data_IF_149585857461
#
_entry.id   IF_149585857461
#
_cell.length_a   1.000
_cell.length_b   1.000
_cell.length_c   1.000
_cell.angle_alpha   90.00
_cell.angle_beta   90.00
_cell.angle_gamma   90.00
#
_symmetry.space_group_name_H-M   'P 1'
#
loop_
_entity.id
_entity.type
_entity.pdbx_description
1 polymer ?
#
# COMPACT_ATOMS: atom_id res chain seq x y z
N UNK A 1 8.08 18.78 58.41
CA UNK A 1 8.31 18.39 56.49
C UNK A 1 8.51 19.77 56.30
N UNK A 2 9.49 20.30 55.98
CA UNK A 2 9.53 22.01 55.23
C UNK A 2 9.84 21.45 53.44
N UNK A 3 8.96 21.50 52.41
CA UNK A 3 9.00 21.56 51.33
C UNK A 3 8.68 22.59 50.48
N UNK A 4 9.54 23.33 50.06
CA UNK A 4 10.07 24.10 48.86
C UNK A 4 9.17 25.14 48.03
N UNK A 5 9.10 26.61 48.56
CA UNK A 5 8.60 27.23 48.37
C UNK A 5 9.35 28.26 47.08
N UNK A 6 10.83 27.75 46.98
CA UNK A 6 12.08 27.61 46.27
C UNK A 6 11.45 27.61 44.40
N UNK A 7 10.95 26.72 44.43
CA UNK A 7 10.43 26.54 42.71
C UNK A 7 9.63 26.87 42.31
N UNK A 8 8.64 27.87 42.83
CA UNK A 8 7.74 28.34 42.02
C UNK A 8 7.63 30.11 41.74
N UNK A 9 9.30 30.27 42.44
CA UNK A 9 9.56 31.57 42.25
C UNK A 9 10.72 31.65 40.89
N UNK A 10 11.38 30.60 40.43
CA UNK A 10 11.99 30.26 39.14
C UNK A 10 11.16 30.59 37.69
N UNK A 11 9.66 29.94 37.83
CA UNK A 11 8.91 30.22 36.56
C UNK A 11 8.36 31.23 36.72
N UNK A 12 8.42 32.18 37.06
CA UNK A 12 7.49 33.35 36.85
C UNK A 12 8.75 34.60 36.77
N UNK A 13 10.00 34.33 36.97
CA UNK A 13 10.92 35.70 36.24
C UNK A 13 11.49 34.75 34.82
N UNK A 14 10.60 33.70 34.33
CA UNK A 14 10.90 33.30 32.44
C UNK A 14 10.18 34.20 31.76
N UNK A 15 9.10 34.36 32.64
CA UNK A 15 7.83 34.91 31.43
C UNK A 15 7.91 36.35 31.20
N UNK A 16 8.96 37.44 32.06
CA UNK A 16 9.53 38.77 31.65
C UNK A 16 10.22 39.41 30.79
N UNK A 17 11.04 38.55 30.50
CA UNK A 17 11.72 38.72 28.98
C UNK A 17 11.64 38.69 27.85
N UNK A 18 10.70 39.23 27.17
CA UNK A 18 10.39 39.20 25.91
C UNK A 18 11.25 39.47 25.20
N UNK A 19 12.58 38.61 25.44
CA UNK A 19 13.08 38.04 23.58
C UNK A 19 12.07 37.38 22.91
N UNK A 20 11.50 37.74 21.71
CA UNK A 20 10.98 37.00 20.44
C UNK A 20 12.32 36.31 20.06
N UNK A 21 11.88 34.73 20.83
CA UNK A 21 12.60 33.92 20.14
C UNK A 21 11.99 33.97 18.62
N UNK A 22 12.71 34.55 17.23
CA UNK A 22 12.32 34.28 16.14
C UNK A 22 12.21 32.71 16.09
N UNK A 23 11.42 32.21 16.02
CA UNK A 23 10.85 30.81 15.54
C UNK A 23 11.57 30.58 14.22
N UNK A 24 12.73 29.91 13.63
CA UNK A 24 13.26 29.92 12.52
C UNK A 24 12.01 28.87 12.38
N UNK A 25 11.08 28.78 12.23
CA UNK A 25 9.81 27.92 11.71
C UNK A 25 10.02 27.44 9.93
N UNK A 26 11.64 26.68 9.89
CA UNK A 26 11.59 26.20 8.62
C UNK A 26 10.60 25.39 8.61
N UNK A 27 9.47 26.07 7.86
CA UNK A 27 8.44 25.51 6.80
C UNK A 27 8.61 23.85 6.12
N UNK A 28 8.96 23.34 7.52
CA UNK A 28 9.27 21.89 6.73
C UNK A 28 7.43 21.78 5.84
N UNK A 29 8.12 21.76 4.21
CA UNK A 29 6.68 21.37 3.32
C UNK A 29 6.37 19.98 4.06
N UNK A 30 5.43 19.93 4.06
CA UNK A 30 4.44 18.63 4.40
C UNK A 30 5.03 17.41 3.38
N UNK A 31 5.31 15.83 3.37
CA UNK A 31 5.93 15.53 2.82
C UNK A 31 5.06 14.77 2.30
N UNK A 32 5.33 14.03 0.75
CA UNK A 32 4.62 13.33 0.29
C UNK A 32 4.73 11.71 0.25
N UNK A 33 3.65 11.11 0.35
CA UNK A 33 3.23 9.53 1.12
C UNK A 33 3.13 8.56 0.30
N UNK A 34 4.00 7.77 0.24
CA UNK A 34 3.82 6.54 -0.83
C UNK A 34 3.89 5.26 0.05
N UNK A 35 2.68 4.75 0.05
CA UNK A 35 2.21 3.35 0.88
C UNK A 35 2.57 2.25 -0.38
N UNK A 36 3.51 1.05 -0.49
CA UNK A 36 3.42 0.25 -1.10
C UNK A 36 2.64 -1.17 -0.57
N UNK A 37 1.74 -1.62 -0.69
CA UNK A 37 1.59 -2.97 -0.27
C UNK A 37 1.42 -4.25 -1.64
N UNK A 38 2.59 -5.43 -1.15
CA UNK A 38 2.56 -6.38 -1.93
C UNK A 38 1.75 -7.57 -1.34
N UNK A 39 1.04 -8.11 -2.16
CA UNK A 39 0.38 -9.26 -1.89
C UNK A 39 0.70 -10.64 -1.86
N UNK A 40 0.73 -11.57 -0.77
CA UNK A 40 1.22 -12.91 -0.67
C UNK A 40 2.83 -12.91 -1.07
N UNK A 41 3.54 -12.17 -0.53
CA UNK A 41 5.09 -11.99 -0.73
C UNK A 41 5.87 -12.37 0.71
N UNK A 42 6.30 -13.63 0.22
CA UNK A 42 7.09 -14.34 1.39
C UNK A 42 8.23 -13.44 2.04
N UNK A 43 8.12 -13.86 3.38
CA UNK A 43 9.78 -13.03 4.32
C UNK A 43 10.78 -13.55 3.22
N UNK A 44 10.89 -14.89 3.17
CA UNK A 44 12.37 -15.25 2.11
C UNK A 44 12.14 -15.19 0.39
N UNK A 45 11.08 -14.46 -0.08
CA UNK A 45 11.23 -14.10 -1.19
C UNK A 45 11.80 -12.79 -1.89
N UNK A 46 12.85 -12.24 -0.91
CA UNK A 46 13.21 -10.85 -1.40
C UNK A 46 14.94 -11.16 -1.30
N UNK A 47 15.63 -10.80 -2.14
CA UNK A 47 17.19 -11.19 -2.52
C UNK A 47 17.85 -10.44 -1.30
N UNK A 48 17.49 -9.36 -0.76
CA UNK A 48 17.94 -8.87 0.52
C UNK A 48 17.45 -9.46 1.90
N UNK A 49 16.68 -10.68 1.75
CA UNK A 49 16.73 -11.27 2.83
C UNK A 49 17.14 -12.56 2.98
N UNK A 50 16.39 -13.67 2.53
CA UNK A 50 17.05 -15.03 2.25
C UNK A 50 16.73 -15.75 0.93
N UNK A 51 16.61 -14.81 0.01
CA UNK A 51 16.11 -15.63 -1.58
C UNK A 51 17.74 -15.65 -1.87
N UNK A 52 18.02 -16.48 -2.35
CA UNK A 52 19.02 -16.92 -3.19
C UNK A 52 18.61 -17.25 -4.96
N UNK A 53 17.48 -17.15 -5.14
CA UNK A 53 17.31 -17.69 -6.91
C UNK A 53 17.05 -16.53 -7.05
N UNK A 54 16.47 -15.32 -6.91
CA UNK A 54 15.57 -14.29 -7.12
C UNK A 54 16.35 -13.15 -7.37
N UNK A 55 15.91 -11.76 -7.70
CA UNK A 55 16.84 -10.43 -7.42
C UNK A 55 15.64 -9.76 -7.65
N UNK A 56 15.76 -8.71 -6.49
CA UNK A 56 14.83 -7.57 -6.05
C UNK A 56 15.44 -6.59 -5.45
N UNK A 57 16.20 -5.84 -6.58
CA UNK A 57 17.72 -4.91 -6.87
C UNK A 57 16.50 -3.60 -6.66
N UNK A 58 15.63 -3.42 -6.76
CA UNK A 58 14.62 -2.11 -6.49
C UNK A 58 14.24 -2.02 -5.36
N UNK A 59 13.60 -3.17 -4.73
CA UNK A 59 13.32 -3.55 -3.57
C UNK A 59 14.28 -3.64 -2.27
N UNK A 60 15.77 -4.09 -2.77
CA UNK A 60 16.74 -4.03 -1.92
C UNK A 60 17.46 -2.61 -1.66
N UNK A 61 17.48 -1.51 -2.71
CA UNK A 61 17.77 -0.34 -2.57
C UNK A 61 16.53 0.34 -1.56
N UNK A 62 15.90 -0.34 -1.27
CA UNK A 62 14.70 0.90 -0.01
C UNK A 62 15.44 0.29 0.89
N UNK A 63 15.45 -1.42 1.40
CA UNK A 63 16.00 -1.41 2.48
C UNK A 63 17.49 -1.42 2.58
N UNK A 64 18.34 -0.89 2.00
CA UNK A 64 19.25 -0.51 1.86
C UNK A 64 19.51 1.17 2.39
N UNK A 65 18.85 1.80 1.99
CA UNK A 65 18.87 3.50 2.57
C UNK A 65 17.74 3.97 2.90
N UNK A 66 16.30 3.06 4.07
CA UNK A 66 15.61 3.21 4.57
C UNK A 66 15.65 2.81 5.95
N UNK A 67 14.84 2.42 6.59
CA UNK A 67 14.21 1.90 8.23
C UNK A 67 13.93 0.55 7.78
N UNK A 68 14.44 -0.35 8.37
CA UNK A 68 13.77 -1.60 7.83
C UNK A 68 13.56 -2.02 9.50
N UNK A 69 12.05 -2.45 9.71
CA UNK A 69 11.12 -3.12 10.81
C UNK A 69 11.70 -4.49 11.23
N UNK A 70 12.16 -4.91 11.46
CA UNK A 70 12.29 -6.37 11.64
C UNK A 70 11.51 -7.24 12.28
N UNK A 71 10.56 -6.61 13.28
CA UNK A 71 9.82 -6.84 14.22
C UNK A 71 8.33 -6.40 13.86
N UNK A 72 8.01 -6.30 12.54
CA UNK A 72 6.69 -5.64 11.95
C UNK A 72 5.87 -7.06 11.40
N UNK A 73 4.29 -6.94 12.21
CA UNK A 73 3.76 -8.19 11.80
C UNK A 73 2.93 -7.60 11.01
N UNK A 74 2.26 -8.36 10.04
CA UNK A 74 1.17 -8.05 9.68
C UNK A 74 -0.50 -8.51 10.63
N UNK A 75 -0.99 -8.10 10.90
CA UNK A 75 -2.04 -8.51 12.21
C UNK A 75 -3.22 -9.92 11.49
N UNK A 76 -2.99 -10.55 10.68
CA UNK A 76 -3.76 -11.00 9.97
C UNK A 76 -2.94 -11.86 8.98
N UNK A 77 -2.88 -13.40 8.67
CA UNK A 77 -2.61 -14.89 7.50
C UNK A 77 -3.27 -14.09 6.38
N UNK A 78 -4.49 -13.06 6.09
CA UNK A 78 -5.28 -13.14 4.89
C UNK A 78 -5.57 -11.40 4.69
N UNK A 79 -5.72 -11.46 3.61
CA UNK A 79 -5.93 -9.84 2.59
C UNK A 79 -6.77 -8.92 3.84
N UNK A 80 -8.42 -9.45 3.67
CA UNK A 80 -9.28 -8.12 4.26
C UNK A 80 -8.60 -8.03 5.58
N UNK A 81 -8.57 -8.55 6.34
CA UNK A 81 -8.46 -8.45 7.60
C UNK A 81 -7.00 -7.34 7.94
N UNK A 82 -6.08 -7.91 7.17
CA UNK A 82 -4.29 -7.04 7.08
C UNK A 82 -4.56 -5.85 6.51
N UNK A 83 -5.63 -5.78 5.25
CA UNK A 83 -5.45 -4.29 4.80
C UNK A 83 -6.90 -3.27 6.18
N UNK A 84 -7.40 -4.44 6.37
CA UNK A 84 -8.28 -2.91 7.74
C UNK A 84 -7.39 -2.77 8.47
N UNK A 85 -6.69 -3.40 9.35
CA UNK A 85 -5.96 -3.49 10.23
C UNK A 85 -4.67 -2.45 9.64
N UNK A 86 -4.25 -2.47 8.65
CA UNK A 86 -3.23 -1.63 7.89
C UNK A 86 -4.10 -0.09 7.75
N UNK A 87 -5.19 -0.06 7.64
CA UNK A 87 -5.42 1.02 7.00
C UNK A 87 -6.38 2.30 8.17
N UNK A 88 -6.66 1.13 9.44
CA UNK A 88 -7.88 1.62 10.23
C UNK A 88 -6.71 1.78 12.09
N UNK A 89 -5.12 1.08 11.22
CA UNK A 89 -4.59 0.99 12.72
C UNK A 89 -5.33 0.07 13.96
N UNK A 90 -6.45 -0.68 13.51
CA UNK A 90 -6.99 -1.04 14.73
C UNK A 90 -7.06 -3.20 14.35
N UNK A 91 -7.24 -3.96 15.74
CA UNK A 91 -7.36 -4.93 15.41
C UNK A 91 -8.36 -5.39 14.57
N UNK A 92 -8.30 -6.87 13.28
CA UNK A 92 -9.45 -6.56 12.31
C UNK A 92 -10.85 -6.28 12.82
N UNK A 93 -11.15 -7.23 14.16
CA UNK A 93 -12.56 -8.11 13.92
C UNK A 93 -13.01 -6.35 15.04
N UNK A 94 -12.67 -5.35 15.45
CA UNK A 94 -12.89 -4.39 15.87
C UNK A 94 -13.38 -3.61 14.78
N UNK A 95 -13.15 -3.95 14.03
CA UNK A 95 -13.50 -2.84 12.42
C UNK A 95 -14.25 -3.70 11.65
N UNK A 96 -14.71 -5.33 12.14
CA UNK A 96 -15.61 -5.65 11.50
C UNK A 96 -14.94 -6.94 10.34
N UNK A 97 -13.83 -7.06 10.58
CA UNK A 97 -13.43 -7.99 9.04
C UNK A 97 -12.71 -8.81 10.04
N UNK A 98 -13.06 -9.92 11.04
CA UNK A 98 -12.46 -10.63 11.37
C UNK A 98 -11.51 -11.98 10.39
N UNK A 99 -12.30 -11.84 9.10
CA UNK A 99 -11.25 -13.02 7.95
C UNK A 99 -11.94 -12.26 6.63
N UNK A 100 -11.51 -13.02 5.52
CA UNK A 100 -11.83 -12.66 4.30
C UNK A 100 -13.15 -12.40 3.49
N UNK A 101 -13.23 -11.15 3.21
CA UNK A 101 -14.48 -10.70 2.46
C UNK A 101 -14.42 -11.06 1.20
N UNK A 102 -15.77 -11.91 1.01
CA UNK A 102 -15.49 -12.21 -0.57
C UNK A 102 -16.98 -11.58 -1.07
N UNK A 103 -16.95 -12.00 -2.72
CA UNK A 103 -18.33 -11.86 -3.36
C UNK A 103 -19.87 -12.82 -2.60
N UNK A 104 -19.13 -14.21 -2.76
CA UNK A 104 -20.21 -15.42 -2.01
C UNK A 104 -20.72 -14.52 -0.36
N UNK A 105 -21.98 -14.69 -0.39
CA UNK A 105 -22.28 -14.60 0.83
C UNK A 105 -22.54 -15.70 2.10
N UNK A 106 -22.09 -16.89 1.51
CA UNK A 106 -21.80 -18.13 2.25
C UNK A 106 -20.71 -18.80 2.93
N UNK A 107 -19.77 -17.82 1.95
CA UNK A 107 -18.22 -17.72 2.01
C UNK A 107 -17.52 -16.40 2.91
N UNK A 108 -18.33 -15.43 2.98
CA UNK A 108 -17.76 -13.97 3.77
C UNK A 108 -17.71 -13.76 4.91
N UNK A 109 -16.43 -13.74 5.42
CA UNK A 109 -16.13 -13.52 7.15
C UNK A 109 -16.13 -12.30 7.32
N UNK A 110 -16.27 -10.89 6.70
CA UNK A 110 -16.54 -9.98 7.35
C UNK A 110 -17.18 -9.02 6.68
N UNK A 111 -17.52 -7.38 7.53
CA UNK A 111 -18.17 -6.34 7.28
C UNK A 111 -17.51 -4.99 7.44
N UNK A 112 -16.77 -4.26 6.67
CA UNK A 112 -15.98 -3.05 6.71
C UNK A 112 -16.58 -2.44 7.35
N UNK A 113 -17.05 -2.16 8.90
CA UNK A 113 -17.51 -1.42 10.07
C UNK A 113 -17.80 -0.21 9.27
N UNK A 114 -18.56 1.04 8.90
CA UNK A 114 -18.72 2.38 8.42
C UNK A 114 -18.41 3.36 8.84
N UNK A 115 -18.30 2.94 10.55
CA UNK A 115 -17.83 3.50 11.89
C UNK A 115 -16.54 3.50 11.85
N UNK A 116 -15.78 2.52 10.71
CA UNK A 116 -14.19 2.64 11.23
C UNK A 116 -13.57 3.91 10.80
N UNK A 117 -12.98 4.87 11.38
CA UNK A 117 -11.91 5.85 10.79
C UNK A 117 -10.94 5.33 9.93
N UNK A 118 -10.48 5.71 8.98
CA UNK A 118 -9.09 5.24 7.77
C UNK A 118 -7.92 6.18 7.76
N UNK A 119 -7.25 5.46 7.84
CA UNK A 119 -6.01 6.48 7.69
C UNK A 119 -6.17 7.92 6.37
N UNK A 120 -6.61 7.35 5.25
CA UNK A 120 -6.57 8.26 3.97
C UNK A 120 -7.71 9.12 4.35
N UNK A 121 -9.07 9.05 5.39
CA UNK A 121 -9.93 9.80 6.16
C UNK A 121 -8.84 10.84 6.98
N UNK A 122 -8.08 10.59 7.71
CA UNK A 122 -7.70 11.57 8.29
C UNK A 122 -6.36 12.35 7.56
N UNK A 123 -5.67 11.81 6.71
CA UNK A 123 -4.80 12.15 5.96
C UNK A 123 -5.43 13.49 5.00
N UNK A 124 -6.56 13.14 4.57
CA UNK A 124 -7.50 14.19 3.82
C UNK A 124 -7.46 15.31 4.83
N UNK A 125 -8.13 15.00 5.97
CA UNK A 125 -8.60 16.16 6.79
C UNK A 125 -7.39 17.06 7.10
N UNK A 126 -5.86 16.23 6.84
CA UNK A 126 -4.49 16.69 7.12
C UNK A 126 -4.16 17.52 5.88
N UNK A 127 -5.29 17.50 4.89
CA UNK A 127 -4.89 18.35 3.93
C UNK A 127 -3.97 17.64 2.41
N UNK A 128 -3.77 16.48 2.74
CA UNK A 128 -3.88 15.90 1.58
C UNK A 128 -4.64 15.29 0.64
N UNK A 129 -3.89 15.39 -0.88
CA UNK A 129 -4.43 14.67 -1.52
C UNK A 129 -4.74 13.26 -1.60
N UNK A 130 -5.53 12.19 -1.50
CA UNK A 130 -5.87 10.89 -1.11
C UNK A 130 -5.66 9.59 -2.44
N UNK A 131 -5.42 9.11 -2.34
CA UNK A 131 -5.31 8.36 -3.61
C UNK A 131 -5.40 6.28 -3.24
N UNK A 132 -6.11 5.50 -4.04
CA UNK A 132 -5.65 4.18 -3.99
C UNK A 132 -5.62 3.67 -5.30
N UNK A 133 -4.20 3.19 -5.93
CA UNK A 133 -4.48 2.43 -6.74
C UNK A 133 -3.96 0.77 -6.56
N UNK A 134 -4.79 0.13 -7.50
CA UNK A 134 -4.55 -1.57 -7.54
C UNK A 134 -5.66 -2.23 -6.48
N UNK A 135 -5.28 -3.10 -5.42
CA UNK A 135 -6.02 -4.19 -4.95
C UNK A 135 -6.76 -3.46 -3.52
N UNK A 136 -8.40 -3.45 -3.41
CA UNK A 136 -9.00 -2.82 -2.47
C UNK A 136 -9.08 -4.05 -1.36
N UNK A 137 -10.11 -4.78 -1.59
CA UNK A 137 -10.78 -5.75 -0.70
C UNK A 137 -11.29 -5.82 0.59
N UNK A 138 -12.08 -4.41 0.37
CA UNK A 138 -12.51 -4.36 1.86
C UNK A 138 -13.94 -3.74 1.33
N UNK A 139 -14.74 -4.28 0.27
CA UNK A 139 -15.91 -4.35 -0.06
C UNK A 139 -15.90 -3.66 -1.45
N UNK A 140 -17.19 -3.87 -1.96
CA UNK A 140 -17.32 -3.77 -3.93
C UNK A 140 -18.86 -2.64 -3.60
N UNK A 141 -19.73 -2.48 -2.27
CA UNK A 141 -20.71 -1.92 -2.54
C UNK A 141 -20.88 -0.62 -1.41
N UNK A 142 -21.56 0.16 -1.66
CA UNK A 142 -21.67 1.16 -0.82
C UNK A 142 -22.10 0.46 0.94
N UNK A 143 -21.36 1.51 1.77
CA UNK A 143 -20.51 2.56 2.34
C UNK A 143 -19.13 2.00 2.17
N UNK A 144 -18.94 0.99 1.30
CA UNK A 144 -17.00 0.25 1.79
C UNK A 144 -16.63 0.54 0.64
N UNK A 145 -17.17 1.31 -0.86
CA UNK A 145 -16.19 1.28 -1.76
C UNK A 145 -15.15 2.77 -1.55
N UNK A 146 -13.84 2.86 -2.01
CA UNK A 146 -12.10 2.94 -1.68
C UNK A 146 -12.85 5.21 -1.46
N UNK A 147 -13.76 5.54 -2.40
CA UNK A 147 -14.15 6.96 -2.54
C UNK A 147 -14.74 7.20 -1.05
N UNK A 148 -15.71 6.28 -0.94
CA UNK A 148 -16.31 6.49 0.26
C UNK A 148 -15.70 6.48 1.73
N UNK A 149 -14.14 5.81 2.03
CA UNK A 149 -13.59 5.63 2.66
C UNK A 149 -12.27 6.37 3.03
N UNK A 150 -12.53 7.76 2.16
CA UNK A 150 -11.53 8.91 2.74
C UNK A 150 -10.21 9.05 0.96
N UNK A 151 -10.73 8.07 0.22
CA UNK A 151 -9.79 8.36 -0.88
C UNK A 151 -10.52 9.20 -2.47
N UNK A 152 -9.77 10.43 -2.38
CA UNK A 152 -10.05 11.03 -3.46
C UNK A 152 -9.72 10.67 -5.28
N UNK A 153 -9.24 9.76 -5.14
CA UNK A 153 -9.08 9.20 -6.44
C UNK A 153 -8.98 7.27 -6.04
N UNK A 154 -9.50 6.72 -6.76
CA UNK A 154 -9.48 5.01 -7.04
C UNK A 154 -9.38 4.68 -8.48
N UNK A 155 -8.06 3.73 -8.57
CA UNK A 155 -7.78 3.63 -9.87
C UNK A 155 -7.36 1.96 -9.81
N UNK A 156 -8.43 1.12 -9.91
CA UNK A 156 -7.67 -0.41 -9.60
C UNK A 156 -9.17 -1.57 -9.21
N UNK A 157 -8.24 -2.93 -8.51
CA UNK A 157 -9.53 -3.66 -8.44
C UNK A 157 -10.26 -3.93 -7.07
N UNK A 158 -11.74 -3.83 -7.04
CA UNK A 158 -12.16 -4.14 -5.53
C UNK A 158 -12.41 -5.43 -4.88
N UNK A 159 -12.69 -6.33 -5.86
CA UNK A 159 -12.77 -7.89 -4.91
C UNK A 159 -11.10 -8.49 -4.66
N UNK A 160 -11.39 -9.85 -3.98
CA UNK A 160 -10.57 -10.93 -3.21
C UNK A 160 -9.11 -10.98 -3.59
N UNK A 161 -9.15 -11.37 -4.83
CA UNK A 161 -8.13 -12.10 -5.69
C UNK A 161 -8.72 -11.99 -7.49
N UNK A 162 -7.63 -11.87 -8.37
CA UNK A 162 -8.04 -11.83 -9.88
C UNK A 162 -7.66 -13.47 -9.91
N UNK A 163 -8.72 -14.04 -11.23
CA UNK A 163 -8.49 -15.21 -11.63
C UNK A 163 -7.75 -15.05 -12.55
N UNK A 164 -7.47 -14.00 -13.43
CA UNK A 164 -6.22 -13.84 -14.74
C UNK A 164 -6.09 -12.43 -14.24
N UNK A 165 -4.81 -12.40 -14.47
CA UNK A 165 -4.08 -10.88 -14.42
C UNK A 165 -4.15 -10.18 -15.53
N UNK A 166 -4.96 -10.54 -16.69
CA UNK A 166 -4.62 -9.61 -18.27
C UNK A 166 -6.11 -9.61 -18.57
N UNK A 167 -7.05 -10.36 -17.85
CA UNK A 167 -8.75 -9.47 -18.02
C UNK A 167 -9.16 -9.48 -16.65
N UNK A 168 -8.48 -9.51 -15.66
CA UNK A 168 -8.63 -9.28 -14.39
C UNK A 168 -10.29 -9.59 -13.60
N UNK A 169 -10.65 -10.56 -13.96
CA UNK A 169 -11.92 -11.12 -13.67
C UNK A 169 -11.85 -11.53 -12.54
N UNK A 170 -12.90 -11.67 -11.52
CA UNK A 170 -13.13 -12.51 -10.63
C UNK A 170 -14.13 -13.31 -10.13
N UNK A 171 -14.30 -14.63 -10.60
CA UNK A 171 -15.51 -15.48 -11.14
C UNK A 171 -16.21 -15.20 -12.51
N UNK A 172 -15.86 -14.72 -13.50
CA UNK A 172 -16.25 -14.07 -14.20
C UNK A 172 -16.74 -12.23 -14.52
N UNK A 173 -16.85 -11.98 -13.06
CA UNK A 173 -17.20 -10.89 -12.99
C UNK A 173 -16.14 -9.94 -13.05
N UNK A 174 -16.36 -8.32 -13.43
CA UNK A 174 -15.49 -7.29 -13.74
C UNK A 174 -15.02 -6.77 -12.30
N UNK A 175 -14.29 -6.61 -11.55
CA UNK A 175 -14.72 -5.53 -10.04
C UNK A 175 -13.24 -4.40 -10.97
N UNK A 176 -12.66 -4.30 -12.19
CA UNK A 176 -11.81 -2.88 -12.53
C UNK A 176 -12.30 -1.66 -12.42
N UNK A 177 -12.35 -0.74 -11.80
CA UNK A 177 -12.82 0.85 -11.42
C UNK A 177 -11.82 1.83 -11.59
N UNK A 178 -12.33 3.02 -12.27
CA UNK A 178 -11.56 4.45 -11.84
C UNK A 178 -12.72 5.25 -11.46
N UNK A 179 -12.63 5.23 -10.15
CA UNK A 179 -13.66 5.79 -8.79
C UNK A 179 -14.76 5.13 -9.13
N UNK A 180 -15.65 5.78 -9.50
CA UNK A 180 -17.52 4.88 -9.32
C UNK A 180 -17.90 4.39 -10.84
N UNK A 181 -16.84 4.42 -11.83
CA UNK A 181 -16.67 3.80 -13.40
C UNK A 181 -16.30 2.33 -13.38
N UNK A 182 -17.18 1.64 -13.64
CA UNK A 182 -16.34 0.07 -13.92
C UNK A 182 -15.39 0.37 -15.71
N UNK A 183 -14.70 -0.03 -15.38
CA UNK A 183 -13.26 -0.32 -16.75
C UNK A 183 -12.96 -1.49 -16.94
N UNK A 184 -12.76 -1.65 -18.37
CA UNK A 184 -12.17 -3.19 -19.00
C UNK A 184 -10.87 -2.48 -19.46
N UNK A 185 -9.73 -2.46 -18.82
CA UNK A 185 -8.15 -1.96 -19.56
C UNK A 185 -7.52 -3.70 -19.82
N UNK A 186 -7.02 -3.39 -20.63
CA UNK A 186 -5.70 -4.51 -21.61
C UNK A 186 -4.62 -4.47 -21.23
N UNK A 187 -3.70 -5.51 -20.65
CA UNK A 187 -2.60 -5.29 -19.88
C UNK A 187 -2.28 -6.32 -18.74
N UNK A 188 -1.30 -6.17 -18.53
CA UNK A 188 -0.85 -7.24 -17.08
C UNK A 188 -1.34 -5.98 -16.16
N UNK A 189 -2.06 -6.78 -15.48
CA UNK A 189 -2.65 -5.70 -13.74
C UNK A 189 -1.33 -5.11 -12.74
N UNK A 190 0.23 -5.60 -13.12
CA UNK A 190 1.17 -5.23 -12.13
C UNK A 190 1.59 -4.09 -12.90
N UNK A 191 1.18 -4.07 -14.31
CA UNK A 191 2.07 -3.10 -15.02
C UNK A 191 0.62 -2.21 -15.32
N UNK A 192 -0.44 -2.16 -15.60
CA UNK A 192 -1.24 -0.96 -15.24
C UNK A 192 -1.48 -0.49 -13.82
N UNK A 193 -1.15 -0.96 -12.97
CA UNK A 193 -0.76 -0.22 -11.29
C UNK A 193 -0.03 0.74 -11.23
N UNK A 194 1.51 0.08 -11.84
CA UNK A 194 2.22 0.98 -12.04
C UNK A 194 2.45 1.94 -12.87
N UNK A 195 1.61 1.73 -13.87
CA UNK A 195 1.62 3.11 -14.82
C UNK A 195 0.62 3.94 -14.74
N UNK A 196 -0.55 3.40 -14.67
CA UNK A 196 -1.72 4.72 -13.42
C UNK A 196 -0.94 5.34 -12.07
N UNK A 197 -0.06 4.64 -11.18
CA UNK A 197 0.65 5.34 -10.32
C UNK A 197 1.63 6.27 -10.32
N UNK A 198 2.39 6.04 -11.53
CA UNK A 198 3.26 7.01 -12.57
C UNK A 198 2.60 8.21 -12.89
N UNK A 199 1.33 8.26 -13.54
CA UNK A 199 0.53 9.16 -13.99
C UNK A 199 0.06 9.98 -13.14
N UNK A 200 -0.53 9.27 -11.81
CA UNK A 200 -1.10 10.26 -10.39
C UNK A 200 0.20 11.11 -10.04
N UNK A 201 1.42 10.34 -9.14
CA UNK A 201 2.37 10.92 -8.98
C UNK A 201 2.89 12.22 -10.11
N UNK A 202 3.22 12.23 -11.30
CA UNK A 202 3.97 13.43 -12.31
C UNK A 202 2.55 14.38 -12.05
N UNK A 203 1.16 14.02 -11.93
CA UNK A 203 0.12 15.01 -11.67
C UNK A 203 0.06 15.67 -10.57
N UNK A 204 0.15 14.80 -9.36
CA UNK A 204 0.11 15.58 -8.29
C UNK A 204 1.57 16.52 -7.67
N UNK A 205 2.69 16.15 -8.22
CA UNK A 205 3.82 16.45 -8.58
C UNK A 205 3.89 18.05 -8.73
N UNK A 206 2.48 18.78 -9.60
CA UNK A 206 2.60 20.24 -9.82
C UNK A 206 1.47 20.68 -9.17
N UNK A 207 0.85 20.12 -7.98
CA UNK A 207 -0.05 20.63 -6.90
C UNK A 207 0.49 21.14 -5.71
N UNK A 208 0.17 22.23 -5.18
CA UNK A 208 0.31 22.29 -3.50
C UNK A 208 0.49 21.63 -1.99
N UNK A 209 -0.71 20.70 -2.80
CA UNK A 209 -1.10 19.74 -1.75
C UNK A 209 -0.29 18.37 -1.42
N UNK A 210 0.81 18.21 -0.32
CA UNK A 210 0.85 16.89 -0.44
C UNK A 210 -0.46 15.82 -0.66
N UNK A 211 0.38 14.87 -1.62
CA UNK A 211 -0.28 13.47 -1.51
C UNK A 211 0.01 12.59 -0.88
N UNK A 212 -1.39 11.81 -1.01
CA UNK A 212 -0.95 10.48 0.01
C UNK A 212 -1.33 9.25 -0.79
N UNK A 213 -0.61 8.29 -1.83
CA UNK A 213 -0.82 7.26 -2.23
C UNK A 213 -0.40 5.82 -1.48
N UNK A 214 -1.97 5.36 -1.23
CA UNK A 214 -1.66 3.44 -1.70
C UNK A 214 -1.69 3.05 -2.43
N UNK A 215 -0.74 2.22 -3.02
CA UNK A 215 -0.12 1.43 -4.13
C UNK A 215 -0.32 0.01 -3.29
N UNK A 216 -1.66 -0.41 -3.99
CA UNK A 216 -1.69 -1.89 -3.33
C UNK A 216 -1.91 -2.88 -4.75
N UNK A 217 -0.80 -3.46 -4.62
CA UNK A 217 -0.38 -4.87 -6.01
C UNK A 217 -1.09 -6.05 -5.42
N UNK A 218 -1.41 -6.93 -6.75
CA UNK A 218 -1.91 -8.40 -6.38
C UNK A 218 -0.88 -9.21 -6.46
N UNK A 219 0.47 -8.80 -7.15
CA UNK A 219 1.55 -9.60 -6.99
C UNK A 219 1.97 -9.76 -5.86
N UNK A 220 2.61 -11.13 -5.49
CA UNK A 220 2.48 -11.97 -6.51
C UNK A 220 1.84 -13.15 -6.06
N UNK A 221 0.37 -12.53 -5.56
CA UNK A 221 -0.89 -13.63 -4.94
C UNK A 221 -0.90 -14.82 -6.34
N UNK A 222 -1.85 -15.47 -6.59
CA UNK A 222 -1.73 -16.75 -7.21
C UNK A 222 -3.27 -16.01 -8.07
N UNK A 223 -3.20 -16.12 -9.61
CA UNK A 223 -2.58 -17.36 -10.08
C UNK A 223 -0.74 -17.05 -10.35
N UNK A 224 -0.35 -17.64 -10.74
CA UNK A 224 1.55 -17.50 -10.85
C UNK A 224 1.36 -17.54 -12.07
N UNK A 225 1.14 -15.95 -12.90
CA UNK A 225 0.96 -15.86 -14.71
C UNK A 225 1.67 -14.28 -14.62
N UNK A 226 3.67 -14.42 -14.58
CA UNK A 226 4.29 -13.43 -15.02
C UNK A 226 4.08 -13.32 -16.24
N UNK A 227 4.35 -12.25 -17.12
CA UNK A 227 4.94 -12.35 -18.52
C UNK A 227 5.74 -13.17 -19.43
N UNK A 228 5.91 -13.44 -20.28
CA UNK A 228 6.25 -14.74 -20.65
C UNK A 228 8.10 -14.64 -20.72
N UNK A 229 8.08 -13.80 -20.89
CA UNK A 229 9.57 -12.77 -21.11
C UNK A 229 10.60 -13.18 -19.85
N UNK A 230 9.55 -12.55 -18.66
CA UNK A 230 10.12 -13.04 -17.46
C UNK A 230 10.51 -14.39 -16.88
N UNK A 231 9.40 -15.30 -17.36
CA UNK A 231 9.48 -16.89 -17.21
C UNK A 231 11.00 -16.96 -18.11
N UNK A 232 11.00 -16.59 -19.19
CA UNK A 232 12.32 -16.96 -19.66
C UNK A 232 13.51 -16.55 -19.45
N UNK A 233 13.73 -15.53 -18.85
CA UNK A 233 14.95 -14.78 -18.08
C UNK A 233 15.29 -15.69 -17.31
N UNK A 234 13.86 -16.31 -16.08
CA UNK A 234 14.58 -17.13 -15.26
C UNK A 234 14.76 -18.51 -15.40
N UNK A 235 14.07 -18.84 -16.48
CA UNK A 235 14.81 -19.99 -16.84
C UNK A 235 16.02 -20.10 -17.55
N UNK A 236 16.30 -19.30 -17.90
CA UNK A 236 17.42 -19.35 -18.79
C UNK A 236 18.71 -18.90 -17.60
N UNK A 237 18.46 -18.66 -16.97
CA UNK A 237 19.55 -18.05 -15.32
C UNK A 237 19.56 -20.10 -15.16
N UNK A 238 18.44 -20.32 -14.73
CA UNK A 238 18.38 -21.84 -14.25
C UNK A 238 17.57 -22.73 -14.85
N UNK A 239 17.88 -23.38 -15.47
CA UNK A 239 17.18 -24.36 -16.06
C UNK A 239 16.68 -25.24 -14.87
N UNK A 240 17.32 -25.95 -13.64
CA UNK A 240 16.71 -27.22 -12.79
C UNK A 240 15.50 -26.36 -12.26
N UNK A 241 15.28 -24.97 -12.60
CA UNK A 241 13.93 -24.92 -11.63
C UNK A 241 12.54 -25.42 -11.98
N UNK A 242 11.87 -26.38 -10.74
CA UNK A 242 10.62 -26.55 -10.98
C UNK A 242 9.67 -25.23 -11.42
N UNK A 243 8.80 -25.58 -12.71
CA UNK A 243 8.22 -24.36 -13.61
C UNK A 243 7.09 -23.66 -12.25
N UNK A 244 6.81 -24.55 -11.08
CA UNK A 244 6.00 -23.31 -10.21
C UNK A 244 6.90 -22.22 -9.54
N UNK A 245 7.96 -22.74 -8.91
CA UNK A 245 8.91 -21.55 -8.86
C UNK A 245 9.81 -20.48 -9.39
N UNK A 246 9.63 -21.03 -10.94
CA UNK A 246 10.27 -20.10 -11.90
C UNK A 246 9.26 -18.99 -12.18
N UNK A 247 8.12 -19.88 -12.55
CA UNK A 247 6.39 -18.73 -12.58
C UNK A 247 6.47 -17.59 -11.10
N UNK A 248 6.75 -18.38 -10.25
CA UNK A 248 6.61 -17.45 -8.47
C UNK A 248 7.71 -16.29 -9.18
N UNK A 249 9.10 -17.02 -9.11
CA UNK A 249 10.48 -15.83 -9.28
C UNK A 249 10.43 -14.32 -10.50
N UNK A 250 9.60 -14.94 -11.32
CA UNK A 250 9.51 -14.04 -12.42
C UNK A 250 8.31 -13.60 -12.20
N UNK A 251 7.48 -13.55 -11.26
CA UNK A 251 6.43 -12.30 -11.36
C UNK A 251 6.93 -11.53 -9.95
N UNK A 252 7.39 -11.93 -8.73
CA UNK A 252 8.35 -11.45 -7.92
C UNK A 252 9.49 -10.47 -8.82
N UNK A 253 10.20 -11.00 -9.06
CA UNK A 253 10.95 -9.85 -10.13
C UNK A 253 10.55 -8.67 -11.14
N UNK A 254 9.35 -9.17 -11.25
CA UNK A 254 8.53 -8.41 -12.63
C UNK A 254 8.00 -7.20 -11.95
N UNK A 255 7.65 -7.66 -10.55
CA UNK A 255 6.84 -6.56 -9.32
C UNK A 255 7.93 -5.89 -8.83
N UNK A 256 8.74 -6.25 -8.70
CA UNK A 256 10.36 -5.38 -8.59
C UNK A 256 10.46 -4.29 -9.44
N UNK A 257 10.72 -4.58 -10.93
CA UNK A 257 10.88 -3.97 -11.98
C UNK A 257 9.88 -2.98 -11.57
N UNK A 258 9.05 -3.15 -11.74
CA UNK A 258 7.64 -2.23 -11.69
C UNK A 258 7.56 -1.41 -10.35
N UNK A 259 7.76 -1.65 -9.59
CA UNK A 259 8.48 -1.14 -7.97
C UNK A 259 9.61 0.29 -8.53
N UNK A 260 10.45 -0.55 -8.96
CA UNK A 260 11.77 0.41 -9.51
C UNK A 260 10.94 1.88 -10.47
N UNK A 261 10.34 1.33 -11.32
CA UNK A 261 9.48 2.68 -11.98
C UNK A 261 8.73 3.25 -11.27
N UNK A 262 7.71 3.40 -10.34
CA UNK A 262 7.35 3.99 -9.32
C UNK A 262 7.95 5.11 -8.58
N UNK A 263 9.35 4.20 -8.20
CA UNK A 263 10.49 4.73 -7.01
C UNK A 263 11.28 6.19 -7.82
N UNK A 264 11.40 5.68 -9.34
CA UNK A 264 11.99 6.66 -10.04
C UNK A 264 11.28 7.76 -10.37
N UNK A 265 9.75 7.99 -10.58
CA UNK A 265 8.71 8.73 -11.00
C UNK A 265 8.97 9.69 -9.89
N UNK A 266 9.50 9.20 -8.63
CA UNK A 266 9.43 10.47 -7.28
C UNK A 266 10.56 11.41 -7.10
N UNK A 267 11.51 10.71 -8.17
CA UNK A 267 13.08 11.48 -8.77
C UNK A 267 12.76 12.57 -9.16
#
# INVERSE_FOLDING_TARGET
>A
MKIEKTALLALGAAMASGAALASNTVDKAIPNVLLILVDDLGLGDLSCQYAKDLSTPNIDRIFETGVRLDNFYANSSVSSPSRAALLTGCFPAMVGVPGVIRPSIDQNWGYFGPSAVTMPEVLKNGGYRTALIGKWHLGWESPNLPNERGFDHFHGFLADMMDDYYTHRRQGGNYMYLNDKEIDPKGHATELFTSWSVDYIKKEAKEKNPFFLYLAYNAPHSPLQPPVEWVNKVQERDKSLPVKRARLIALIEHLDYNIGKVIQSLE
#
